data_IF_259309564294
#
_entry.id   IF_259309564294
#
_cell.length_a   1.000
_cell.length_b   1.000
_cell.length_c   1.000
_cell.angle_alpha   90.00
_cell.angle_beta   90.00
_cell.angle_gamma   90.00
#
_symmetry.space_group_name_H-M   'P 1'
#
loop_
_entity.id
_entity.type
_entity.pdbx_description
1 polymer ?
#
# COMPACT_ATOMS: atom_id res chain seq x y z
N UNK A 1 2.99 -6.27 0.80
CA UNK A 1 3.73 -5.04 1.48
C UNK A 1 4.86 -5.27 2.26
N UNK A 2 4.83 -6.61 2.79
CA UNK A 2 5.81 -6.63 3.94
C UNK A 2 7.63 -7.14 3.29
N UNK A 3 7.08 -7.82 2.20
CA UNK A 3 8.36 -7.89 0.63
C UNK A 3 9.47 -6.50 0.52
N UNK A 4 8.98 -6.10 1.11
CA UNK A 4 9.60 -4.22 1.24
C UNK A 4 10.00 -4.12 2.45
N UNK A 5 9.45 -4.75 3.81
CA UNK A 5 9.80 -4.17 5.31
C UNK A 5 11.66 -4.20 5.09
N UNK A 6 11.97 -5.26 4.85
CA UNK A 6 13.59 -5.73 5.13
C UNK A 6 14.25 -4.46 4.39
N UNK A 7 14.06 -4.27 3.27
CA UNK A 7 14.85 -3.32 2.84
C UNK A 7 14.99 -2.10 3.59
N UNK A 8 13.66 -1.13 3.70
CA UNK A 8 13.25 -0.24 4.76
C UNK A 8 13.73 -0.34 6.01
N UNK A 9 13.86 -1.36 6.54
CA UNK A 9 14.99 -1.45 8.18
C UNK A 9 16.21 -1.11 7.76
N UNK A 10 16.67 -1.96 6.76
CA UNK A 10 18.53 -1.81 6.37
C UNK A 10 18.63 -0.36 6.18
N UNK A 11 17.34 0.24 5.59
CA UNK A 11 18.26 1.78 5.46
C UNK A 11 17.86 2.50 6.84
N UNK A 12 17.02 2.43 7.32
CA UNK A 12 16.23 3.09 8.30
C UNK A 12 15.82 2.46 10.26
N UNK A 13 16.92 1.94 10.47
CA UNK A 13 17.08 0.88 11.87
C UNK A 13 15.93 1.31 12.67
N UNK A 14 15.76 2.73 12.88
CA UNK A 14 14.67 2.96 13.68
C UNK A 14 13.03 3.27 13.28
N UNK A 15 12.73 3.31 12.36
CA UNK A 15 11.59 3.33 11.57
C UNK A 15 10.48 2.35 12.93
N UNK A 16 9.39 2.69 12.73
CA UNK A 16 7.82 2.28 13.19
C UNK A 16 7.08 2.01 12.22
N UNK A 17 6.88 0.31 12.36
CA UNK A 17 6.49 -0.35 11.38
C UNK A 17 4.65 -0.90 11.88
N UNK A 18 3.61 -0.25 11.21
CA UNK A 18 2.60 -0.68 10.88
C UNK A 18 2.02 -1.73 9.90
N UNK A 19 0.97 -2.41 10.18
CA UNK A 19 0.06 -3.55 9.26
C UNK A 19 -0.73 -3.44 8.80
N UNK A 20 -1.33 -3.16 7.79
CA UNK A 20 -2.62 -3.48 6.92
C UNK A 20 -2.77 -4.50 6.57
N UNK A 21 -4.31 -5.91 6.64
CA UNK A 21 -4.42 -6.63 6.05
C UNK A 21 -5.59 -6.57 5.29
N UNK A 22 -5.48 -6.60 3.95
CA UNK A 22 -7.04 -6.56 3.33
C UNK A 22 -6.90 -7.34 2.26
N UNK A 23 -7.97 -7.89 2.32
CA UNK A 23 -8.46 -9.15 1.40
C UNK A 23 -9.70 -8.70 0.91
N UNK A 24 -9.81 -9.40 -0.85
CA UNK A 24 -10.96 -9.37 -1.33
C UNK A 24 -11.95 -10.42 -1.24
N UNK A 25 -13.48 -10.36 -0.79
CA UNK A 25 -14.15 -10.95 -0.68
C UNK A 25 -14.25 -11.90 -2.07
N UNK A 26 -14.32 -13.17 -2.00
CA UNK A 26 -14.40 -13.49 -3.71
C UNK A 26 -15.86 -13.19 -4.00
N UNK A 27 -17.34 -13.29 -2.90
CA UNK A 27 -18.34 -13.30 -3.35
C UNK A 27 -18.97 -12.18 -3.26
N UNK A 28 -18.64 -11.43 -3.15
CA UNK A 28 -18.74 -9.64 -2.91
C UNK A 28 -18.11 -9.13 -3.68
N UNK A 29 -16.46 -9.31 -3.88
CA UNK A 29 -15.25 -8.77 -4.69
C UNK A 29 -14.98 -7.25 -4.15
N UNK A 30 -15.87 -7.31 -2.70
CA UNK A 30 -15.31 -5.72 -1.75
C UNK A 30 -13.95 -6.14 -0.93
N UNK A 31 -13.49 -5.24 -0.93
CA UNK A 31 -11.80 -5.17 0.12
C UNK A 31 -12.68 -5.11 1.24
N UNK A 32 -12.04 -5.53 2.07
CA UNK A 32 -12.54 -5.94 3.58
C UNK A 32 -10.93 -6.04 4.29
N UNK A 33 -10.91 -4.95 5.39
CA UNK A 33 -9.94 -4.80 6.37
C UNK A 33 -10.17 -5.68 7.19
N UNK A 34 -9.26 -6.85 7.50
CA UNK A 34 -9.24 -7.75 8.59
C UNK A 34 -8.64 -7.15 9.86
N UNK A 35 -7.54 -6.86 9.48
CA UNK A 35 -6.28 -6.61 10.55
C UNK A 35 -5.46 -4.76 10.42
N UNK A 36 -5.82 -4.02 11.19
CA UNK A 36 -4.83 -2.73 11.13
C UNK A 36 -4.28 -2.41 12.36
N UNK A 37 -3.18 -2.30 12.88
CA UNK A 37 -2.32 -1.96 13.70
C UNK A 37 -1.10 -0.96 13.52
N UNK A 38 -1.31 -0.09 14.32
CA UNK A 38 -0.62 1.23 13.87
C UNK A 38 -0.23 1.61 14.93
N UNK A 39 1.15 2.24 15.13
CA UNK A 39 1.72 2.93 16.40
C UNK A 39 0.99 4.33 16.86
N UNK A 40 0.94 4.15 17.79
CA UNK A 40 -0.45 5.10 18.43
C UNK A 40 -0.42 6.57 17.90
N UNK A 41 0.95 7.00 17.31
CA UNK A 41 0.95 8.83 17.42
C UNK A 41 1.51 8.67 15.97
N UNK A 42 0.37 7.78 14.82
CA UNK A 42 0.95 7.49 13.34
C UNK A 42 0.21 8.84 13.06
N UNK A 43 -0.99 9.62 13.52
CA UNK A 43 -1.43 11.09 13.07
C UNK A 43 -0.50 12.01 13.07
N UNK A 44 0.43 11.87 13.78
CA UNK A 44 1.69 13.37 13.46
C UNK A 44 2.55 12.89 12.75
N UNK A 45 2.65 11.56 11.54
CA UNK A 45 3.76 11.50 11.29
C UNK A 45 3.65 11.31 9.44
N UNK A 46 4.61 11.20 8.91
CA UNK A 46 4.81 10.72 7.13
C UNK A 46 4.95 9.47 7.24
N UNK A 47 3.98 8.79 6.45
CA UNK A 47 3.71 7.53 6.21
C UNK A 47 4.30 7.21 4.62
N UNK A 48 5.32 6.03 5.22
CA UNK A 48 5.32 5.20 3.74
C UNK A 48 4.60 3.81 3.49
N UNK A 49 3.79 4.02 2.82
CA UNK A 49 2.71 2.92 2.44
C UNK A 49 2.93 2.50 1.49
N UNK A 50 3.65 0.81 1.83
CA UNK A 50 4.59 -0.38 1.03
C UNK A 50 3.36 -1.02 0.02
N UNK A 51 3.16 -1.08 -1.03
CA UNK A 51 2.49 -2.38 -1.91
C UNK A 51 3.42 -2.63 -3.44
N UNK A 52 3.93 -3.57 -3.59
CA UNK A 52 4.54 -3.68 -4.37
C UNK A 52 4.29 -3.79 -6.12
N UNK A 53 3.01 -4.21 -6.02
CA UNK A 53 2.07 -4.22 -7.28
C UNK A 53 1.05 -3.18 -7.08
N UNK A 54 0.78 -2.51 -8.42
CA UNK A 54 -0.54 -1.43 -8.39
C UNK A 54 -1.29 -1.79 -9.20
N UNK A 55 -1.80 -2.95 -9.39
CA UNK A 55 -2.97 -3.09 -10.54
C UNK A 55 -4.32 -2.06 -10.57
N UNK A 56 -5.25 -2.42 -10.10
CA UNK A 56 -6.32 -1.65 -9.77
C UNK A 56 -6.60 -0.45 -9.25
N UNK A 57 -5.77 -0.38 -8.05
CA UNK A 57 -5.33 0.63 -6.95
C UNK A 57 -6.67 0.43 -5.96
N UNK A 58 -7.80 -0.20 -5.85
CA UNK A 58 -8.41 -0.78 -5.14
C UNK A 58 -7.82 -1.08 -3.28
N UNK A 59 -7.08 -1.83 -3.30
CA UNK A 59 -6.61 -2.35 -2.13
C UNK A 59 -5.23 -1.66 -1.44
N UNK A 60 -4.90 -0.07 -2.27
CA UNK A 60 -4.44 1.03 -1.70
C UNK A 60 -5.05 1.78 -1.54
N UNK A 61 -6.52 2.59 -2.10
CA UNK A 61 -7.52 3.16 -1.88
C UNK A 61 -7.93 2.90 -0.73
N UNK A 62 -8.57 1.20 -0.29
CA UNK A 62 -8.90 1.18 1.13
C UNK A 62 -7.93 1.08 2.02
N UNK A 63 -6.72 0.96 2.15
CA UNK A 63 -5.48 1.22 2.96
C UNK A 63 -5.34 2.71 3.01
N UNK A 64 -5.19 3.26 2.45
CA UNK A 64 -5.66 5.01 2.42
C UNK A 64 -6.54 5.48 3.18
N UNK A 65 -7.79 4.77 3.18
CA UNK A 65 -9.29 4.58 3.83
C UNK A 65 -8.67 4.92 5.36
N UNK A 66 -8.15 3.47 5.86
CA UNK A 66 -8.05 3.04 7.47
C UNK A 66 -6.53 4.25 7.66
N UNK A 67 -6.18 4.40 7.04
CA UNK A 67 -4.89 5.62 7.27
C UNK A 67 -5.84 6.66 8.06
N UNK A 68 -6.78 7.29 6.86
CA UNK A 68 -7.51 8.59 7.16
C UNK A 68 -8.31 8.51 8.30
N UNK A 69 -9.00 7.17 8.72
CA UNK A 69 -9.55 7.03 9.90
C UNK A 69 -8.91 6.83 11.08
N UNK A 70 -7.96 6.69 11.00
CA UNK A 70 -6.63 6.96 12.08
C UNK A 70 -5.91 8.58 12.16
N UNK A 71 -6.98 9.35 11.60
CA UNK A 71 -5.95 10.47 11.77
C UNK A 71 -4.77 11.12 10.55
N UNK A 72 -4.34 9.96 9.84
CA UNK A 72 -3.44 10.24 9.07
C UNK A 72 -4.11 11.53 7.39
N UNK A 73 -3.14 12.46 7.90
CA UNK A 73 -3.50 13.15 6.21
C UNK A 73 -3.06 12.57 4.92
N UNK A 74 -3.97 12.39 3.77
CA UNK A 74 -3.37 11.88 2.69
C UNK A 74 -2.44 12.68 1.69
N UNK A 75 -2.42 14.07 2.35
CA UNK A 75 -0.79 15.00 1.55
C UNK A 75 0.53 14.43 2.21
N UNK A 76 0.32 13.74 3.68
CA UNK A 76 1.39 13.26 4.24
C UNK A 76 2.18 11.47 3.63
N UNK A 77 1.03 11.08 3.33
CA UNK A 77 1.28 9.60 2.28
C UNK A 77 1.94 8.97 1.59
N UNK A 78 2.91 8.93 1.30
CA UNK A 78 3.96 8.38 0.45
C UNK A 78 3.65 6.77 -0.05
N UNK A 79 3.02 6.41 -1.11
CA UNK A 79 2.82 5.10 -1.94
C UNK A 79 3.97 4.62 -2.60
N UNK A 80 4.37 3.91 -1.75
CA UNK A 80 6.02 3.04 -2.32
C UNK A 80 5.54 1.39 -3.10
N UNK A 81 5.39 2.13 -4.65
CA UNK A 81 5.82 0.74 -5.34
C UNK A 81 6.53 0.17 -6.96
N UNK A 82 6.71 -0.92 -6.54
CA UNK A 82 7.46 -1.46 -7.20
C UNK A 82 6.97 -1.88 -8.95
N UNK A 83 5.49 -2.01 -9.06
CA UNK A 83 5.21 -2.23 -10.34
C UNK A 83 3.98 -1.39 -10.03
N UNK A 84 3.72 -0.38 -11.42
CA UNK A 84 2.08 0.18 -11.60
C UNK A 84 1.76 0.21 -12.93
N UNK A 85 0.09 0.10 -12.82
CA UNK A 85 -0.51 0.12 -14.69
C UNK A 85 -0.62 1.85 -14.34
N UNK A 86 -1.21 2.40 -15.32
CA UNK A 86 -1.51 3.74 -15.76
C UNK A 86 -3.06 3.97 -15.02
N UNK A 87 -3.74 2.75 -14.86
CA UNK A 87 -4.83 2.72 -14.51
C UNK A 87 -5.15 2.94 -13.29
N UNK A 88 -4.52 1.85 -12.47
CA UNK A 88 -4.03 1.78 -10.70
C UNK A 88 -3.46 2.90 -10.12
N UNK A 89 -2.27 3.85 -10.50
CA UNK A 89 -2.27 4.73 -10.33
C UNK A 89 -3.10 6.17 -10.69
N UNK A 90 -4.03 6.75 -11.43
CA UNK A 90 -4.94 7.26 -11.88
C UNK A 90 -6.20 6.85 -11.05
N UNK A 91 -6.58 5.42 -10.44
CA UNK A 91 -7.77 5.42 -9.47
C UNK A 91 -7.22 6.15 -8.22
N UNK A 92 -6.26 5.84 -7.72
CA UNK A 92 -5.88 6.37 -6.50
C UNK A 92 -5.42 8.09 -6.31
N UNK A 93 -5.03 8.76 -7.21
CA UNK A 93 -5.38 9.64 -7.67
C UNK A 93 -6.68 10.75 -7.67
N UNK A 94 -7.32 9.85 -8.39
CA UNK A 94 -8.72 10.19 -8.43
C UNK A 94 -9.15 10.50 -6.91
N UNK A 95 -9.44 9.66 -6.17
CA UNK A 95 -10.13 9.48 -4.57
C UNK A 95 -8.69 10.28 -3.85
N UNK A 96 -7.92 10.16 -4.17
CA UNK A 96 -6.70 10.74 -2.80
C UNK A 96 -5.77 11.90 -3.69
N UNK A 97 -6.26 13.14 -4.44
CA UNK A 97 -4.90 14.12 -5.13
C UNK A 97 -3.82 14.27 -4.29
N UNK A 98 -3.74 14.46 -3.50
CA UNK A 98 -2.84 14.61 -2.60
C UNK A 98 -1.75 13.58 -2.02
N UNK A 99 -2.42 12.42 -2.97
CA UNK A 99 -1.41 11.40 -2.26
C UNK A 99 0.16 10.99 -3.01
N UNK A 100 1.45 11.13 -2.29
CA UNK A 100 2.04 10.69 -3.31
C UNK A 100 2.71 9.46 -3.98
N UNK A 101 2.79 9.29 -5.09
CA UNK A 101 3.34 7.79 -5.68
C UNK A 101 4.52 7.62 -6.32
N UNK A 102 5.31 6.98 -5.13
CA UNK A 102 6.62 6.61 -5.62
C UNK A 102 6.68 5.18 -6.23
N UNK A 103 7.28 5.21 -7.72
CA UNK A 103 7.38 3.70 -8.30
C UNK A 103 8.36 3.42 -9.46
N UNK A 104 9.05 2.52 -9.47
CA UNK A 104 10.32 2.08 -9.95
C UNK A 104 9.85 1.86 -11.61
N UNK A 105 8.67 1.40 -12.19
CA UNK A 105 8.28 1.54 -13.38
C UNK A 105 7.13 1.33 -13.68
N UNK A 106 6.08 1.70 -14.64
CA UNK A 106 4.91 1.72 -15.05
C UNK A 106 4.66 0.81 -16.40
N UNK A 107 3.83 0.11 -16.20
CA UNK A 107 3.11 -0.99 -17.61
C UNK A 107 1.70 -0.83 -17.39
N UNK A 108 1.25 -1.52 -18.81
CA UNK A 108 -0.11 -1.85 -19.09
C UNK A 108 -0.61 -2.35 -18.18
N UNK A 109 0.00 -3.71 -17.68
CA UNK A 109 -0.15 -4.97 -17.25
C UNK A 109 0.72 -5.17 -15.71
N UNK A 110 0.40 -5.25 -14.56
CA UNK A 110 1.44 -5.68 -13.70
C UNK A 110 1.56 -7.17 -13.61
N UNK A 111 2.69 -7.58 -12.57
CA UNK A 111 3.09 -8.95 -12.31
C UNK A 111 1.69 -9.60 -11.89
N UNK A 112 1.73 -10.75 -12.14
CA UNK A 112 0.75 -12.07 -11.30
C UNK A 112 1.80 -12.64 -10.50
N UNK A 113 1.17 -13.18 -9.08
CA UNK A 113 1.72 -14.14 -8.18
C UNK A 113 3.21 -13.54 -7.34
N UNK A 114 3.45 -12.02 -7.20
CA UNK A 114 4.61 -11.59 -6.87
C UNK A 114 4.80 -12.26 -5.42
N UNK A 115 3.69 -12.36 -4.54
CA UNK A 115 3.72 -12.63 -2.96
C UNK A 115 4.24 -14.01 -2.92
N UNK A 116 3.38 -14.72 -3.67
CA UNK A 116 3.73 -16.13 -3.69
C UNK A 116 5.53 -16.60 -4.76
N UNK A 117 5.56 -15.89 -5.16
CA UNK A 117 7.07 -16.31 -5.91
C UNK A 117 8.15 -15.38 -5.07
N UNK A 118 7.70 -14.22 -3.98
CA UNK A 118 8.95 -13.67 -2.83
C UNK A 118 9.17 -14.45 -1.83
N UNK A 119 7.75 -15.12 -1.30
CA UNK A 119 7.53 -16.44 0.23
C UNK A 119 8.11 -17.60 -0.04
N UNK A 120 7.89 -18.25 -1.43
CA UNK A 120 8.34 -19.15 -1.72
C UNK A 120 7.01 -20.27 -1.59
N UNK A 121 5.88 -19.85 -1.42
CA UNK A 121 4.71 -20.50 -1.54
C UNK A 121 3.44 -20.71 -2.61
N UNK A 122 4.34 -21.49 -3.77
CA UNK A 122 3.96 -21.46 -5.00
C UNK A 122 3.69 -23.58 -4.77
#
# INVERSE_FOLDING_TARGET
GEAMEQGLQNCCRSIRIGKILIQSDEETQRAKVYYAKFPPDIYRRKVLLMYPILSTGNTVIEAVKVLVEHGVQPSVIILLSLFSTPHGAKSIIQEFPEITILTTEVHPVAPTHFGQKYFGTD
#
